data_IF_685900689782
#
_entry.id   IF_685900689782
#
_cell.length_a   1.000
_cell.length_b   1.000
_cell.length_c   1.000
_cell.angle_alpha   90.00
_cell.angle_beta   90.00
_cell.angle_gamma   90.00
#
_symmetry.space_group_name_H-M   'P 1'
#
loop_
_entity.id
_entity.type
_entity.pdbx_description
1 polymer ?
#
# COMPACT_ATOMS: atom_id res chain seq x y z
N UNK A 1 6.71 -12.30 3.65
CA UNK A 1 7.91 -11.89 2.62
C UNK A 1 7.86 -11.04 1.38
N UNK A 2 8.97 -9.85 1.51
CA UNK A 2 9.05 -8.95 0.21
C UNK A 2 9.20 -9.51 -1.45
N UNK A 3 8.40 -9.44 -1.73
CA UNK A 3 8.13 -9.82 -3.19
C UNK A 3 9.09 -8.97 -4.45
N UNK A 4 9.04 -7.76 -4.22
CA UNK A 4 9.93 -6.94 -4.74
C UNK A 4 9.48 -5.33 -3.97
N UNK A 5 10.98 -5.02 -3.77
CA UNK A 5 11.13 -4.06 -2.51
C UNK A 5 11.01 -2.86 -3.04
N UNK A 6 11.14 -2.36 -4.52
CA UNK A 6 10.48 -1.26 -4.87
C UNK A 6 9.35 -1.18 -4.94
N UNK A 7 7.86 -1.62 -5.13
CA UNK A 7 6.82 -1.75 -4.91
C UNK A 7 6.24 -1.66 -3.40
N UNK A 8 7.22 -2.53 -2.67
CA UNK A 8 7.02 -2.52 -1.13
C UNK A 8 7.31 -1.21 -0.49
N UNK A 9 8.41 -0.66 -0.88
CA UNK A 9 9.06 0.78 -0.09
C UNK A 9 7.90 1.88 -1.05
N UNK A 10 7.21 1.61 -1.90
CA UNK A 10 5.93 2.99 -2.70
C UNK A 10 4.66 2.35 -1.54
N UNK A 11 4.62 1.37 -1.34
CA UNK A 11 3.38 1.05 -0.55
C UNK A 11 3.56 1.41 0.62
N UNK A 12 4.41 1.22 1.20
CA UNK A 12 4.92 2.16 2.82
C UNK A 12 4.63 3.29 2.81
N UNK A 13 5.11 3.96 1.73
CA UNK A 13 5.08 5.76 1.42
C UNK A 13 3.68 6.07 1.67
N UNK A 14 2.69 5.37 0.72
CA UNK A 14 1.49 5.20 0.47
C UNK A 14 0.96 5.14 2.13
N UNK A 15 1.04 4.62 2.74
CA UNK A 15 0.33 3.89 4.32
C UNK A 15 0.98 5.40 4.75
N UNK A 16 1.93 5.66 4.93
CA UNK A 16 2.47 6.75 6.12
C UNK A 16 1.77 8.21 5.75
N UNK A 17 1.63 8.37 4.07
CA UNK A 17 0.49 9.09 3.80
C UNK A 17 -0.32 9.20 4.23
N UNK A 18 -1.01 8.40 4.36
CA UNK A 18 -2.30 8.04 4.60
C UNK A 18 -2.68 8.27 6.15
N UNK A 19 -1.83 7.55 7.13
CA UNK A 19 -1.65 8.08 8.24
C UNK A 19 -1.31 9.39 8.72
N UNK A 20 -0.91 9.71 8.20
CA UNK A 20 0.09 11.34 8.39
C UNK A 20 1.16 10.62 9.30
N UNK A 21 1.93 9.17 9.47
CA UNK A 21 2.52 8.84 10.27
C UNK A 21 4.05 8.22 10.12
N UNK A 22 5.02 8.25 10.73
CA UNK A 22 5.73 6.94 10.05
C UNK A 22 5.32 5.73 10.18
N UNK A 23 5.58 4.52 9.38
CA UNK A 23 5.78 3.09 9.79
C UNK A 23 5.79 2.27 11.40
N UNK A 24 6.98 3.20 12.09
CA UNK A 24 7.13 2.48 13.12
C UNK A 24 6.34 3.39 14.43
N UNK A 25 5.20 3.72 14.43
CA UNK A 25 4.58 4.58 14.97
C UNK A 25 3.32 4.16 14.94
N UNK A 26 3.13 4.02 13.71
CA UNK A 26 1.85 2.59 13.52
C UNK A 26 1.85 1.14 14.23
N UNK A 27 3.30 1.15 13.95
CA UNK A 27 3.53 -0.48 14.98
C UNK A 27 2.81 -0.28 16.63
N UNK A 28 3.27 0.86 17.02
CA UNK A 28 2.54 0.51 18.16
C UNK A 28 0.92 1.03 18.30
N UNK A 29 0.55 1.20 17.53
CA UNK A 29 -1.11 1.69 17.35
C UNK A 29 -2.03 0.17 17.19
N UNK A 30 -1.16 -0.65 15.78
CA UNK A 30 -1.77 -1.55 15.48
C UNK A 30 -1.24 -3.27 16.42
N UNK A 31 -0.37 -2.80 17.54
CA UNK A 31 0.13 -4.09 18.03
C UNK A 31 -0.76 -4.01 19.38
N UNK A 32 -1.57 -2.98 19.40
CA UNK A 32 -2.54 -2.71 20.75
C UNK A 32 -3.68 -3.39 20.54
N UNK A 33 -4.03 -2.92 18.91
CA UNK A 33 -5.09 -3.40 18.34
C UNK A 33 -5.34 -5.45 18.30
N UNK A 34 -4.63 -5.49 17.94
CA UNK A 34 -4.33 -7.22 17.53
C UNK A 34 -3.49 -7.81 18.74
N UNK A 35 -4.09 -8.82 19.48
CA UNK A 35 -2.93 -9.35 20.57
C UNK A 35 -1.91 -9.64 20.23
N UNK A 36 -0.55 -9.99 21.31
CA UNK A 36 0.84 -9.87 21.45
C UNK A 36 1.34 -10.91 20.46
N UNK A 37 0.76 -12.00 19.52
CA UNK A 37 1.26 -12.47 19.28
C UNK A 37 1.69 -13.20 17.81
N UNK A 38 1.23 -12.15 16.84
CA UNK A 38 1.06 -11.85 15.72
C UNK A 38 2.59 -11.55 15.06
N UNK A 39 3.52 -11.64 15.26
CA UNK A 39 4.61 -11.41 14.95
C UNK A 39 5.13 -10.27 13.83
N UNK A 40 4.45 -9.17 14.44
CA UNK A 40 4.40 -7.62 13.76
C UNK A 40 6.00 -7.49 14.17
N UNK A 41 6.68 -8.09 14.07
CA UNK A 41 8.12 -7.53 14.43
C UNK A 41 8.78 -7.11 13.01
N UNK A 42 8.52 -7.98 11.69
CA UNK A 42 8.42 -7.88 10.55
C UNK A 42 8.13 -6.86 9.94
N UNK A 43 8.84 -5.68 9.29
CA UNK A 43 8.31 -4.88 8.52
C UNK A 43 7.06 -4.92 7.20
N UNK A 44 6.84 -5.93 7.01
CA UNK A 44 6.58 -6.82 5.78
C UNK A 44 4.90 -7.31 6.48
N UNK A 45 5.00 -7.65 7.60
CA UNK A 45 3.48 -8.23 8.32
C UNK A 45 2.91 -7.18 8.64
N UNK A 46 3.66 -5.58 9.11
CA UNK A 46 2.89 -4.52 9.38
C UNK A 46 2.08 -4.16 8.50
N UNK A 47 3.06 -3.91 7.79
CA UNK A 47 2.28 -3.19 6.14
C UNK A 47 1.59 -3.64 5.67
N UNK A 48 1.45 -5.28 5.81
CA UNK A 48 0.44 -6.18 5.21
C UNK A 48 -1.17 -6.33 5.90
N UNK A 49 -0.73 -6.24 7.31
CA UNK A 49 -2.12 -5.83 8.12
C UNK A 49 -2.70 -4.28 7.77
N UNK A 50 -1.56 -3.67 7.90
CA UNK A 50 -2.26 -2.50 7.64
C UNK A 50 -2.77 -1.94 6.46
N UNK A 51 -2.29 -2.48 5.48
CA UNK A 51 -3.29 -2.35 4.06
C UNK A 51 -4.80 -3.24 4.18
N UNK A 52 -4.41 -4.23 4.97
CA UNK A 52 -5.72 -5.36 5.34
C UNK A 52 -6.68 -4.45 5.28
N UNK A 53 -6.24 -3.85 6.87
CA UNK A 53 -7.06 -3.03 7.78
C UNK A 53 -7.30 -1.71 6.97
N UNK A 54 -7.09 -0.90 6.67
CA UNK A 54 -6.93 0.54 6.03
C UNK A 54 -8.88 0.60 6.00
N UNK A 55 -8.93 1.70 6.17
CA UNK A 55 -10.43 2.25 5.97
C UNK A 55 -10.11 3.00 5.00
N UNK A 56 -11.17 2.84 4.33
CA UNK A 56 -11.50 3.89 2.66
C UNK A 56 -11.34 5.24 2.82
N UNK A 57 -10.60 6.48 3.60
CA UNK A 57 -10.95 7.63 3.95
C UNK A 57 -10.04 8.35 3.24
N UNK A 58 -9.08 7.38 1.84
CA UNK A 58 -8.90 8.15 0.45
C UNK A 58 -9.33 7.51 -0.35
N UNK A 59 -10.42 6.84 -0.19
CA UNK A 59 -11.33 6.08 -0.97
C UNK A 59 -10.72 4.25 -1.54
N UNK A 60 -11.67 3.81 -2.00
CA UNK A 60 -11.35 2.27 -2.25
C UNK A 60 -9.94 2.58 -3.11
N UNK A 61 -9.98 2.89 -4.20
CA UNK A 61 -8.83 2.81 -5.13
C UNK A 61 -7.36 2.95 -4.44
N UNK A 62 -7.12 3.98 -3.50
CA UNK A 62 -6.25 4.22 -2.79
C UNK A 62 -5.61 2.93 -1.92
N UNK A 63 -6.89 2.29 -1.17
CA UNK A 63 -6.29 0.93 -0.43
C UNK A 63 -5.96 -0.23 -1.28
N UNK A 64 -6.53 -0.56 -2.61
CA UNK A 64 -6.56 -1.06 -3.37
C UNK A 64 -4.68 -1.14 -3.84
N UNK A 65 -4.33 0.29 -4.35
CA UNK A 65 -3.28 0.39 -4.76
C UNK A 65 -2.25 0.26 -3.56
N UNK A 66 -2.53 0.69 -2.49
CA UNK A 66 -1.56 -0.09 -1.39
C UNK A 66 -1.17 -1.27 -1.40
N UNK A 67 -1.99 -1.87 -1.07
CA UNK A 67 -2.74 -3.10 -0.86
C UNK A 67 -1.44 -4.51 -1.71
N UNK A 68 -1.89 -3.66 -3.30
CA UNK A 68 -1.20 -4.11 -4.59
C UNK A 68 0.52 -3.70 -3.86
N UNK A 69 0.79 -3.03 -4.22
CA UNK A 69 2.41 -2.40 -3.60
C UNK A 69 3.24 -3.26 -2.70
N UNK A 70 2.24 -3.36 -1.53
CA UNK A 70 3.18 -4.18 -0.36
C UNK A 70 3.16 -5.74 -0.87
N UNK A 71 1.60 -6.37 -1.41
CA UNK A 71 2.10 -7.53 -1.80
C UNK A 71 2.68 -8.10 -3.07
N UNK A 72 2.91 -6.75 -3.97
CA UNK A 72 3.47 -7.08 -5.66
C UNK A 72 2.42 -8.53 -5.88
N UNK A 73 1.10 -7.75 -6.14
CA UNK A 73 -0.10 -8.38 -6.50
C UNK A 73 -0.59 -7.76 -7.55
N UNK A 74 0.09 -7.85 -8.84
CA UNK A 74 -0.32 -7.55 -10.16
C UNK A 74 -0.22 -8.64 -11.34
N UNK A 75 -0.43 -9.79 -10.51
CA UNK A 75 -0.40 -11.13 -12.20
C UNK A 75 0.59 -11.59 -12.45
N UNK A 76 1.82 -10.65 -12.86
CA UNK A 76 2.94 -10.76 -13.92
C UNK A 76 4.25 -11.38 -12.96
N UNK A 77 4.33 -12.11 -12.17
CA UNK A 77 5.48 -12.41 -11.28
C UNK A 77 5.43 -11.06 -10.74
N UNK A 78 7.28 -11.02 -10.04
CA UNK A 78 7.49 -9.91 -9.09
C UNK A 78 8.99 -9.29 -9.71
N UNK A 79 9.59 -9.11 -10.85
CA UNK A 79 10.42 -8.62 -11.93
C UNK A 79 10.04 -7.59 -12.28
N UNK A 80 10.20 -6.15 -11.73
CA UNK A 80 9.47 -4.62 -12.19
C UNK A 80 10.06 -4.30 -13.60
N UNK A 81 10.83 -4.89 -14.26
CA UNK A 81 11.61 -4.83 -15.55
C UNK A 81 11.09 -5.67 -16.32
N UNK A 82 10.11 -6.48 -16.25
CA UNK A 82 9.65 -7.27 -16.74
C UNK A 82 8.13 -6.22 -17.59
N UNK A 83 7.70 -6.44 -18.70
CA UNK A 83 6.85 -5.75 -19.78
C UNK A 83 5.68 -6.08 -18.89
N UNK A 84 5.49 -7.41 -18.53
CA UNK A 84 3.82 -7.52 -17.61
C UNK A 84 3.98 -7.26 -16.44
N UNK A 85 4.38 -7.35 -15.36
CA UNK A 85 4.24 -6.06 -14.93
C UNK A 85 4.71 -5.24 -14.78
N UNK A 86 4.92 -4.23 -15.41
CA UNK A 86 5.31 -2.60 -15.76
C UNK A 86 3.72 -2.45 -15.99
N UNK A 87 3.09 -3.44 -17.30
CA UNK A 87 1.72 -3.04 -17.80
C UNK A 87 0.72 -3.02 -16.25
N UNK A 88 0.73 -4.07 -15.48
CA UNK A 88 -0.10 -3.78 -14.42
C UNK A 88 0.26 -3.44 -13.35
N UNK A 89 1.79 -2.50 -13.24
CA UNK A 89 1.46 -1.38 -12.28
C UNK A 89 1.44 -0.17 -12.88
N UNK A 90 1.42 0.09 -14.39
CA UNK A 90 0.78 0.82 -15.02
C UNK A 90 -1.29 1.33 -14.75
N UNK A 91 -1.11 0.26 -14.85
CA UNK A 91 -2.55 0.00 -15.18
C UNK A 91 -3.53 0.39 -13.72
N UNK A 92 -3.02 -0.64 -12.39
CA UNK A 92 -3.20 -0.98 -11.21
C UNK A 92 -2.98 0.04 -10.58
N UNK A 93 -1.62 0.81 -10.29
CA UNK A 93 -0.78 1.94 -9.69
C UNK A 93 -0.83 3.15 -10.12
N UNK A 94 -0.58 3.64 -11.35
CA UNK A 94 -0.55 4.94 -11.86
C UNK A 94 -1.93 5.67 -12.47
N UNK A 95 -2.52 4.49 -13.38
CA UNK A 95 -4.26 5.23 -13.91
C UNK A 95 -5.24 5.41 -12.73
N UNK A 96 -4.81 4.74 -11.58
CA UNK A 96 -5.48 4.70 -10.20
C UNK A 96 -5.40 6.25 -9.64
N UNK A 97 -3.97 6.27 -9.30
CA UNK A 97 -3.52 7.51 -8.12
C UNK A 97 -3.73 8.60 -9.51
N UNK A 98 -3.78 8.84 -10.83
CA UNK A 98 -4.18 9.78 -11.78
C UNK A 98 -5.63 10.02 -11.60
N UNK A 99 -6.37 9.27 -11.63
CA UNK A 99 -7.73 8.99 -11.15
C UNK A 99 -7.91 10.01 -10.02
N UNK A 100 -7.43 9.42 -8.89
CA UNK A 100 -7.33 9.91 -7.78
C UNK A 100 -7.07 11.64 -7.30
N UNK A 101 -5.96 11.92 -8.11
CA UNK A 101 -4.89 13.15 -8.37
C UNK A 101 -6.74 14.02 -8.80
N UNK A 102 -6.96 13.89 -10.33
CA UNK A 102 -7.76 14.08 -10.99
C UNK A 102 -8.85 14.77 -10.30
N UNK A 103 -9.46 13.82 -9.56
CA UNK A 103 -10.66 14.03 -8.78
C UNK A 103 -10.15 14.52 -7.63
N UNK A 104 -9.68 14.83 -6.75
CA UNK A 104 -9.04 16.12 -6.17
C UNK A 104 -9.02 17.50 -6.31
N UNK A 105 -8.45 17.58 -7.48
CA UNK A 105 -8.37 18.62 -8.28
C UNK A 105 -9.78 19.16 -8.44
N UNK A 106 -10.32 18.83 -8.59
CA UNK A 106 -12.14 18.99 -9.43
C UNK A 106 -13.10 19.17 -8.10
N UNK A 107 -12.51 18.55 -7.22
CA UNK A 107 -13.18 18.51 -5.79
C UNK A 107 -12.43 19.68 -4.87
N UNK A 108 -13.15 21.09 -5.43
CA UNK A 108 -13.10 22.22 -4.92
C UNK A 108 -13.59 22.37 -3.90
N UNK A 109 -13.03 22.05 -2.28
CA UNK A 109 -13.74 22.44 -1.56
C UNK A 109 -13.99 23.95 -1.21
#
# INVERSE_FOLDING_TARGET
MIRNPHTFALGVILIELAYQAPLDDLRKLFKNVESDDLGLDSEFYLADTISSAMTSQLGKGYKEVVYKCINCDFGAGFDLLSEALQDGFYKEVICVLDGIEKHLRFTKT
#
